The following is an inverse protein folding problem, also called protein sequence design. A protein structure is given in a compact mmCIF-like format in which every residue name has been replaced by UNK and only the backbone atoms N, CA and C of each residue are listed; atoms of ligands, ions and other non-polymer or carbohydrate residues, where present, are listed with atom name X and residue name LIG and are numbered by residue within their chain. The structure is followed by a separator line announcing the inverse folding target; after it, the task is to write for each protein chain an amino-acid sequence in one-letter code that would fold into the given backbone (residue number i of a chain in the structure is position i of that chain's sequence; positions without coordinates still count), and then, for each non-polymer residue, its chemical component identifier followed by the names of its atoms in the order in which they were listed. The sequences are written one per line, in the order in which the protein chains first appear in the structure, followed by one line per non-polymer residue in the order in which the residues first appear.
data_IF_387103745669
#
_entry.id   IF_387103745669
#
_cell.length_a   1.000
_cell.length_b   1.000
_cell.length_c   1.000
_cell.angle_alpha   90.00
_cell.angle_beta   90.00
_cell.angle_gamma   90.00
#
_symmetry.space_group_name_H-M   'P 1'
#
loop_
_entity.id
_entity.type
_entity.pdbx_description
1 polymer ?
#
# COMPACT_ATOMS: atom_id res chain seq x y z
N UNK A 1 -18.17 -2.48 7.36
CA UNK A 1 -16.55 -2.81 7.40
C UNK A 1 -16.22 -1.91 6.09
N UNK A 2 -16.00 -0.61 5.90
CA UNK A 2 -15.38 -0.59 4.18
C UNK A 2 -13.76 -0.20 4.48
N UNK A 3 -13.45 -1.67 3.33
CA UNK A 3 -11.86 -0.78 2.44
C UNK A 3 -10.47 0.20 3.50
N UNK A 4 -9.83 -1.10 4.28
CA UNK A 4 -8.24 -0.58 4.19
C UNK A 4 -7.77 0.67 5.16
N UNK A 5 -7.94 0.34 6.29
CA UNK A 5 -7.27 1.42 7.32
C UNK A 5 -6.63 0.10 8.51
N UNK A 6 -5.31 0.00 8.30
CA UNK A 6 -4.70 -1.14 8.91
C UNK A 6 -5.48 -2.36 9.74
N UNK A 7 -5.02 -3.54 9.39
CA UNK A 7 -5.42 -4.54 9.58
C UNK A 7 -5.16 -5.13 11.27
N UNK A 8 -4.25 -4.33 12.07
CA UNK A 8 -4.22 -4.26 13.66
C UNK A 8 -5.58 -3.15 13.79
N UNK A 9 -6.31 -2.31 13.48
CA UNK A 9 -7.48 -1.74 13.77
C UNK A 9 -8.79 -3.05 13.73
N UNK A 10 -8.40 -3.10 12.37
CA UNK A 10 -9.64 -4.40 11.98
C UNK A 10 -10.05 -5.62 13.16
N UNK A 11 -8.48 -6.00 13.28
CA UNK A 11 -8.78 -6.82 14.07
C UNK A 11 -9.04 -6.81 15.89
N UNK A 12 -8.47 -5.16 16.62
CA UNK A 12 -8.92 -4.99 17.61
C UNK A 12 -10.49 -5.23 17.56
N UNK A 13 -10.96 -4.29 16.89
CA UNK A 13 -12.49 -3.99 16.44
C UNK A 13 -13.60 -5.34 16.92
N UNK A 14 -12.59 -6.35 16.22
CA UNK A 14 -13.30 -7.54 15.70
C UNK A 14 -13.03 -8.68 16.98
N UNK A 15 -12.19 -8.43 17.78
CA UNK A 15 -11.83 -8.91 19.43
C UNK A 15 -12.87 -8.73 20.05
N UNK A 16 -12.69 -6.84 20.08
CA UNK A 16 -13.72 -6.48 20.54
C UNK A 16 -15.61 -6.81 20.83
N UNK A 17 -15.73 -7.21 18.87
CA UNK A 17 -17.35 -7.25 18.78
C UNK A 17 -17.45 -9.00 19.41
N UNK A 18 -16.44 -9.47 19.05
CA UNK A 18 -16.50 -10.82 19.95
C UNK A 18 -16.71 -11.13 21.46
N UNK A 19 -15.69 -10.51 22.08
CA UNK A 19 -16.00 -10.08 23.44
C UNK A 19 -17.64 -9.58 23.87
N UNK A 20 -17.97 -9.04 23.27
CA UNK A 20 -18.89 -8.29 23.37
C UNK A 20 -20.66 -9.50 23.58
N UNK A 21 -20.50 -10.35 22.33
CA UNK A 21 -21.46 -10.91 21.53
C UNK A 21 -21.63 -12.34 22.24
N UNK A 22 -20.31 -12.90 22.92
CA UNK A 22 -20.38 -14.05 23.68
C UNK A 22 -20.68 -15.68 23.07
N UNK A 23 -19.78 -16.63 23.53
CA UNK A 23 -20.37 -17.64 23.08
C UNK A 23 -20.45 -18.66 21.70
N UNK A 24 -19.74 -17.66 20.84
CA UNK A 24 -19.67 -17.77 19.37
C UNK A 24 -18.35 -19.56 18.94
N UNK A 25 -18.36 -20.50 18.35
CA UNK A 25 -17.68 -21.26 18.30
C UNK A 25 -16.53 -20.76 17.58
N UNK A 26 -15.53 -21.13 17.49
CA UNK A 26 -14.43 -20.99 17.00
C UNK A 26 -13.84 -20.70 15.59
N UNK A 27 -14.67 -21.91 14.85
CA UNK A 27 -15.41 -22.66 13.61
C UNK A 27 -15.94 -21.32 12.99
N UNK A 28 -17.03 -20.80 13.50
CA UNK A 28 -17.81 -19.80 13.03
C UNK A 28 -17.22 -18.02 13.20
N UNK A 29 -16.32 -17.90 14.57
CA UNK A 29 -15.07 -17.03 13.89
C UNK A 29 -14.14 -16.71 13.38
N UNK A 30 -13.43 -18.03 13.08
CA UNK A 30 -12.58 -18.13 11.58
C UNK A 30 -13.52 -17.69 10.24
N UNK A 31 -14.30 -18.13 10.04
CA UNK A 31 -15.14 -17.77 8.75
C UNK A 31 -15.99 -16.54 8.50
N UNK A 32 -15.86 -15.79 9.89
CA UNK A 32 -16.87 -14.28 9.84
C UNK A 32 -15.38 -13.44 9.32
N UNK A 33 -14.08 -13.94 10.39
CA UNK A 33 -13.23 -13.32 10.10
C UNK A 33 -13.00 -12.95 9.18
N UNK A 34 -12.58 -14.16 8.45
CA UNK A 34 -12.05 -14.32 6.72
C UNK A 34 -12.65 -13.30 5.85
N UNK A 35 -14.63 -13.41 6.27
CA UNK A 35 -15.34 -13.25 5.07
C UNK A 35 -15.08 -11.11 5.42
N UNK A 36 -14.57 -10.75 6.49
CA UNK A 36 -13.81 -9.24 6.38
C UNK A 36 -12.83 -8.64 6.05
N UNK A 37 -11.93 -9.78 5.46
CA UNK A 37 -10.35 -9.55 4.81
C UNK A 37 -10.46 -9.22 3.58
N UNK A 38 -10.02 -8.27 3.28
CA UNK A 38 -9.52 -8.14 1.48
C UNK A 38 -8.89 -9.27 1.11
N UNK A 39 -9.37 -9.47 -0.40
CA UNK A 39 -9.00 -10.55 -1.24
C UNK A 39 -7.67 -10.60 -1.27
N UNK A 40 -7.04 -9.67 -1.31
CA UNK A 40 -5.15 -9.68 -1.47
C UNK A 40 -4.71 -10.41 -0.22
N UNK A 41 -5.44 -10.06 1.24
CA UNK A 41 -4.38 -11.22 2.20
C UNK A 41 -5.06 -12.45 2.47
N UNK A 42 -6.32 -12.60 1.73
CA UNK A 42 -6.64 -14.08 1.68
C UNK A 42 -5.81 -15.00 0.65
N UNK A 43 -5.51 -14.25 -0.43
CA UNK A 43 -4.51 -15.02 -1.50
C UNK A 43 -3.24 -15.14 -0.66
N UNK A 44 -2.87 -14.33 -0.08
CA UNK A 44 -1.62 -14.39 0.98
C UNK A 44 -2.08 -15.47 2.15
N UNK A 45 -3.23 -15.94 2.76
CA UNK A 45 -3.36 -17.11 3.39
C UNK A 45 -3.44 -18.19 2.81
N UNK A 46 -4.29 -18.46 1.65
CA UNK A 46 -4.55 -19.30 1.05
C UNK A 46 -3.10 -20.08 0.43
N UNK A 47 -2.01 -19.61 0.72
CA UNK A 47 -0.44 -19.54 0.08
C UNK A 47 -0.09 -20.09 1.08
N UNK A 48 -0.54 -19.89 2.27
CA UNK A 48 0.32 -20.43 3.40
C UNK A 48 0.58 -21.66 3.66
N UNK A 49 1.52 -22.37 3.69
CA UNK A 49 1.75 -23.93 3.88
C UNK A 49 1.41 -24.84 5.19
N UNK A 50 0.45 -23.80 6.20
CA UNK A 50 -0.03 -24.39 7.20
C UNK A 50 -1.28 -24.08 7.36
N UNK A 51 -2.41 -24.99 7.80
CA UNK A 51 -3.51 -24.94 8.12
C UNK A 51 -3.83 -24.07 9.15
N UNK A 52 -4.69 -22.96 9.96
CA UNK A 52 -4.85 -22.06 10.70
C UNK A 52 -6.18 -22.65 10.92
N UNK A 53 -6.22 -23.71 12.14
CA UNK A 53 -7.15 -23.80 12.81
C UNK A 53 -7.22 -23.12 13.96
N UNK A 54 -6.51 -21.86 14.69
CA UNK A 54 -7.19 -21.35 15.38
C UNK A 54 -7.53 -19.61 14.86
N UNK A 55 -8.49 -19.12 15.48
CA UNK A 55 -8.98 -18.25 15.66
C UNK A 55 -7.38 -16.70 15.52
N UNK A 56 -6.81 -17.51 16.81
CA UNK A 56 -5.29 -16.40 17.17
C UNK A 56 -4.44 -16.36 16.07
N UNK A 57 -4.15 -17.53 15.81
CA UNK A 57 -3.13 -17.91 14.61
C UNK A 57 -3.30 -17.04 13.05
N UNK A 58 -4.64 -17.20 13.11
CA UNK A 58 -5.17 -16.43 11.75
C UNK A 58 -4.79 -15.10 11.54
N UNK A 59 -5.56 -14.41 13.13
CA UNK A 59 -5.44 -12.78 13.45
C UNK A 59 -3.53 -12.94 13.45
N UNK A 60 -3.09 -13.49 13.88
CA UNK A 60 -1.36 -13.33 13.69
C UNK A 60 -0.53 -12.92 12.41
N UNK A 61 -1.10 -14.42 11.44
CA UNK A 61 -1.08 -14.13 10.24
C UNK A 61 -1.04 -13.54 9.42
N UNK A 62 -2.73 -12.78 9.41
CA UNK A 62 -3.17 -11.46 8.75
C UNK A 62 -2.37 -10.46 9.03
N UNK A 63 -1.74 -10.15 10.41
CA UNK A 63 -0.83 -8.73 10.65
C UNK A 63 0.16 -9.09 10.06
N UNK A 64 1.27 -10.27 10.50
CA UNK A 64 2.64 -10.28 10.09
C UNK A 64 2.32 -9.48 8.14
N UNK A 65 1.45 -10.41 7.22
CA UNK A 65 1.37 -10.35 5.98
C UNK A 65 0.59 -8.59 5.72
N UNK A 66 -0.02 -8.15 6.55
CA UNK A 66 0.00 -6.92 6.45
C UNK A 66 1.22 -5.62 6.53
N UNK A 67 1.71 -6.50 7.79
CA UNK A 67 3.32 -5.57 8.25
C UNK A 67 4.29 -5.74 6.63
N UNK A 68 4.77 -7.03 6.53
CA UNK A 68 5.95 -7.34 5.35
C UNK A 68 5.07 -6.43 4.15
N UNK A 69 3.86 -6.04 3.96
CA UNK A 69 3.80 -5.45 2.85
C UNK A 69 3.80 -4.18 2.64
N UNK A 70 3.32 -3.30 3.87
CA UNK A 70 3.59 -2.17 4.09
C UNK A 70 5.33 -1.69 4.06
N UNK A 71 6.04 -2.68 4.89
CA UNK A 71 7.38 -2.54 4.81
C UNK A 71 8.66 -2.85 2.99
N UNK A 72 7.45 -4.10 2.22
CA UNK A 72 7.94 -3.44 0.77
C UNK A 72 7.62 -2.29 0.16
N UNK A 73 6.34 -1.78 0.65
CA UNK A 73 5.80 -0.58 -0.36
C UNK A 73 6.84 0.41 0.15
N UNK A 74 7.01 0.92 1.46
CA UNK A 74 8.50 1.71 2.17
C UNK A 74 9.98 1.32 0.98
N UNK A 75 9.96 0.49 0.70
CA UNK A 75 10.78 0.18 0.38
C UNK A 75 10.99 0.66 -1.17
N UNK A 76 9.86 0.32 -2.17
CA UNK A 76 9.74 1.08 -3.48
C UNK A 76 9.80 2.38 -3.89
N UNK A 77 8.94 3.05 -2.55
CA UNK A 77 9.19 4.53 -2.34
C UNK A 77 10.90 5.06 -2.00
N UNK A 78 11.62 4.21 -1.29
CA UNK A 78 12.92 5.05 -1.11
C UNK A 78 14.26 5.01 -2.40
N UNK A 79 13.46 3.94 -3.64
CA UNK A 79 14.52 4.18 -4.75
C UNK A 79 14.06 5.35 -6.06
N UNK A 80 13.21 6.06 -5.63
CA UNK A 80 12.69 7.27 -6.04
C UNK A 80 13.29 8.22 -6.05
N UNK A 81 14.23 8.61 -4.79
CA UNK A 81 14.98 9.57 -3.97
C UNK A 81 16.59 9.18 -3.87
N UNK A 82 17.35 8.69 -5.19
CA UNK A 82 18.58 9.33 -5.30
C UNK A 82 18.89 9.99 -6.61
N UNK A 83 19.00 11.44 -7.32
CA UNK A 83 19.27 12.28 -7.75
C UNK A 83 19.73 13.45 -7.32
N UNK A 84 21.29 13.42 -6.98
CA UNK A 84 21.92 14.41 -5.95
C UNK A 84 22.23 15.60 -7.25
N UNK A 85 21.41 16.95 -6.38
CA UNK A 85 22.43 18.24 -6.44
C UNK A 85 22.82 19.00 -7.79
N UNK A 86 22.67 19.82 -8.02
CA UNK A 86 23.32 21.14 -8.32
C UNK A 86 22.80 21.56 -9.88
N UNK A 87 22.57 22.60 -10.37
CA UNK A 87 22.78 24.03 -10.05
C UNK A 87 21.63 25.20 -10.73
N UNK A 88 21.00 25.93 -10.05
CA UNK A 88 21.01 27.51 -9.96
C UNK A 88 19.75 27.66 -11.52
N UNK A 89 19.01 27.89 -10.87
CA UNK A 89 17.52 29.17 -10.80
C UNK A 89 18.15 30.32 -12.33
N UNK A 90 17.70 30.21 -13.34
CA UNK A 90 17.10 31.89 -13.78
C UNK A 90 15.83 31.77 -14.42
N UNK A 91 14.88 32.39 -14.33
CA UNK A 91 13.61 32.48 -14.69
C UNK A 91 13.77 33.93 -15.74
N UNK A 92 13.76 33.88 -17.29
CA UNK A 92 12.93 34.99 -17.42
C UNK A 92 11.99 34.74 -19.00
N UNK A 93 11.18 34.90 -18.81
CA UNK A 93 10.08 35.31 -19.80
C UNK A 93 10.55 36.56 -21.28
N UNK A 94 10.23 36.27 -22.21
CA UNK A 94 10.03 36.92 -23.43
C UNK A 94 9.83 36.37 -24.47
N UNK A 95 8.56 36.68 -25.41
CA UNK A 95 8.77 36.38 -26.90
C UNK A 95 9.19 38.15 -27.44
N UNK A 96 9.83 38.42 -28.21
CA UNK A 96 8.77 38.55 -29.57
C UNK A 96 10.03 38.54 -30.68
N UNK A 97 9.02 38.32 -31.85
CA UNK A 97 9.46 38.89 -33.12
C UNK A 97 11.01 38.56 -34.23
N UNK A 98 10.85 38.56 -35.18
CA UNK A 98 11.26 39.20 -36.46
C UNK A 98 12.46 39.19 -36.93
N UNK A 99 13.55 39.06 -37.78
CA UNK A 99 14.30 39.25 -38.62
C UNK A 99 14.08 39.12 -40.24
N UNK A 100 14.07 40.22 -41.19
CA UNK A 100 14.11 39.93 -42.04
C UNK A 100 15.60 40.10 -42.75
N UNK A 101 15.57 39.64 -44.22
CA UNK A 101 16.39 39.97 -44.86
C UNK A 101 17.80 40.33 -44.87
N UNK A 102 19.00 39.16 -45.94
CA UNK A 102 19.43 40.21 -46.40
C UNK A 102 20.76 39.13 -47.05
N UNK A 103 20.78 38.45 -48.55
CA UNK A 103 21.73 38.95 -49.26
C UNK A 103 23.38 38.06 -48.89
N UNK A 104 23.82 37.27 -50.16
CA UNK A 104 25.22 37.87 -50.79
C UNK A 104 26.15 37.18 -50.64
N UNK A 105 26.51 36.17 -52.08
CA UNK A 105 27.75 36.28 -52.55
C UNK A 105 28.84 34.74 -52.25
N UNK A 106 29.05 33.94 -53.24
CA UNK A 106 30.30 33.49 -54.16
C UNK A 106 31.17 32.84 -53.32
N UNK A 107 31.74 31.43 -53.30
CA UNK A 107 33.25 30.70 -53.89
C UNK A 107 32.46 30.20 -54.80
#
# INVERSE_FOLDING_TARGET
MKEAGNVSVYIADFKSLVSRIGDWDEGALIHHFRKGLQSRILDQLGSHPSRIDALKDLMDITLEVDTMYQERQKEKSHHQEKKPESSKLSACDSKPEHKHDSQNTIN
#
